data_IF_966625189976
#
_entry.id   IF_966625189976
#
_cell.length_a   1.000
_cell.length_b   1.000
_cell.length_c   1.000
_cell.angle_alpha   90.00
_cell.angle_beta   90.00
_cell.angle_gamma   90.00
#
_symmetry.space_group_name_H-M   'P 1'
#
loop_
_entity.id
_entity.type
_entity.pdbx_description
1 polymer ?
#
# COMPACT_ATOMS: atom_id res chain seq x y z
N UNK A 1 60.87 24.58 19.14
CA UNK A 1 59.61 24.79 18.39
C UNK A 1 59.88 24.31 17.23
N UNK A 2 58.93 23.44 16.76
CA UNK A 2 57.35 23.72 16.37
C UNK A 2 56.53 21.87 16.70
N UNK A 3 55.51 22.32 17.18
CA UNK A 3 54.32 21.33 17.76
C UNK A 3 54.22 20.01 16.48
N UNK A 4 54.59 19.11 16.45
CA UNK A 4 53.81 18.14 15.68
C UNK A 4 52.35 17.58 16.47
N UNK A 5 50.58 18.59 16.17
CA UNK A 5 49.55 18.09 16.27
C UNK A 5 48.97 17.92 15.01
N UNK A 6 49.04 16.42 14.68
CA UNK A 6 47.60 16.61 13.49
C UNK A 6 46.73 15.62 14.63
N UNK A 7 45.55 16.07 15.02
CA UNK A 7 44.39 15.36 15.99
C UNK A 7 43.50 15.64 14.74
N UNK A 8 43.07 14.80 13.68
CA UNK A 8 42.17 14.88 12.92
C UNK A 8 41.68 13.38 12.75
N UNK A 9 40.73 13.14 14.13
CA UNK A 9 39.04 13.47 14.07
C UNK A 9 38.55 12.23 12.98
N UNK A 10 38.45 10.79 14.00
CA UNK A 10 37.86 10.01 13.88
C UNK A 10 35.96 10.25 13.39
N UNK A 11 35.85 10.89 12.10
CA UNK A 11 34.61 11.01 12.04
C UNK A 11 33.69 9.50 11.43
N UNK A 12 33.09 9.07 12.71
CA UNK A 12 32.30 7.89 12.55
C UNK A 12 31.04 8.51 11.79
N UNK A 13 31.11 8.66 10.70
CA UNK A 13 29.66 9.26 9.98
C UNK A 13 28.52 8.00 10.21
N UNK A 14 27.92 7.97 10.70
CA UNK A 14 26.57 6.93 10.61
C UNK A 14 27.01 6.61 9.20
N UNK A 15 26.42 5.23 8.88
CA UNK A 15 26.09 5.41 7.43
C UNK A 15 24.61 5.76 7.05
N UNK A 16 24.99 5.89 5.83
CA UNK A 16 23.97 7.10 5.33
C UNK A 16 22.36 6.16 4.84
N UNK A 17 21.13 6.31 4.64
CA UNK A 17 20.11 5.50 4.31
C UNK A 17 20.36 5.34 2.90
N UNK A 18 19.92 4.03 2.39
CA UNK A 18 20.40 4.02 1.30
C UNK A 18 18.58 3.57 0.43
N UNK A 19 18.46 4.29 -0.37
CA UNK A 19 16.84 4.02 -1.02
C UNK A 19 17.47 3.54 -2.32
N UNK A 20 16.41 2.68 -2.66
CA UNK A 20 16.83 1.27 -3.64
C UNK A 20 15.41 1.42 -4.24
N UNK A 21 14.92 2.06 -5.66
CA UNK A 21 13.67 1.98 -5.86
C UNK A 21 13.74 0.77 -6.95
N UNK A 22 12.62 0.37 -6.65
CA UNK A 22 12.23 -1.31 -7.87
C UNK A 22 11.01 -1.24 -8.38
N UNK A 23 10.90 -1.43 -9.65
CA UNK A 23 10.15 -1.87 -10.53
C UNK A 23 8.56 -2.72 -9.86
N UNK A 24 7.37 -3.07 -9.78
CA UNK A 24 6.62 -3.55 -9.70
C UNK A 24 6.03 -3.82 -10.87
N UNK A 25 5.81 -5.13 -11.59
CA UNK A 25 5.10 -5.34 -13.09
C UNK A 25 4.04 -6.11 -13.00
N UNK A 26 3.07 -6.02 -12.56
CA UNK A 26 1.81 -7.32 -12.82
C UNK A 26 1.95 -7.38 -13.79
N UNK A 27 1.67 -8.95 -14.72
CA UNK A 27 1.54 -9.20 -15.83
C UNK A 27 0.16 -9.13 -16.33
N UNK A 28 -0.69 -8.22 -16.06
CA UNK A 28 -1.73 -7.90 -16.88
C UNK A 28 -2.36 -6.78 -15.47
N UNK A 29 -2.73 -5.37 -16.42
CA UNK A 29 -3.27 -4.37 -16.38
C UNK A 29 -4.61 -4.29 -18.05
N UNK A 30 -5.73 -3.65 -16.77
CA UNK A 30 -6.60 -3.53 -18.11
C UNK A 30 -5.96 -2.37 -19.18
N UNK A 31 -6.50 -2.40 -20.30
CA UNK A 31 -5.67 -1.54 -21.67
C UNK A 31 -6.19 -0.04 -20.74
N UNK A 32 -5.28 0.87 -20.67
CA UNK A 32 -5.40 1.79 -20.28
C UNK A 32 -5.80 3.06 -21.71
N UNK A 33 -6.83 4.00 -22.05
CA UNK A 33 -7.08 5.10 -22.83
C UNK A 33 -6.10 5.97 -21.51
N UNK A 34 -4.88 7.08 -22.70
CA UNK A 34 -4.81 7.79 -22.25
C UNK A 34 -5.03 9.17 -21.58
N UNK A 35 -6.64 9.28 -22.78
CA UNK A 35 -7.71 10.26 -22.59
C UNK A 35 -8.62 10.14 -22.11
N UNK A 36 -8.95 9.00 -21.25
CA UNK A 36 -10.42 8.41 -20.56
C UNK A 36 -10.14 8.46 -18.68
N UNK A 37 -11.14 9.00 -18.37
CA UNK A 37 -11.02 9.24 -17.26
C UNK A 37 -10.70 7.84 -16.33
N UNK A 38 -9.88 7.23 -15.81
CA UNK A 38 -9.21 6.36 -14.85
C UNK A 38 -10.42 5.67 -14.66
N UNK A 39 -11.04 4.34 -14.54
CA UNK A 39 -12.01 3.84 -13.55
C UNK A 39 -10.83 2.99 -12.37
N UNK A 40 -11.01 4.22 -11.27
CA UNK A 40 -10.26 3.97 -9.58
C UNK A 40 -11.08 2.70 -9.77
N UNK A 41 -11.87 2.06 -9.61
CA UNK A 41 -12.42 0.82 -9.13
C UNK A 41 -12.09 -0.13 -10.02
N UNK A 42 -11.92 -0.11 -11.02
CA UNK A 42 -11.62 -1.50 -12.13
C UNK A 42 -9.69 -1.31 -11.66
N UNK A 43 -9.28 -0.15 -11.57
CA UNK A 43 -8.10 0.00 -11.53
C UNK A 43 -7.23 -0.83 -9.97
N UNK A 44 -8.29 -0.35 -8.95
CA UNK A 44 -7.85 -0.81 -7.74
C UNK A 44 -8.15 -2.47 -7.84
N UNK A 45 -9.80 -3.13 -8.37
CA UNK A 45 -9.57 -4.18 -8.22
C UNK A 45 -8.69 -5.31 -9.35
N UNK A 46 -8.15 -4.80 -10.60
CA UNK A 46 -6.98 -5.47 -11.33
C UNK A 46 -6.03 -5.28 -10.11
N UNK A 47 -4.98 -4.46 -9.21
CA UNK A 47 -4.35 -4.14 -8.35
C UNK A 47 -4.35 -5.38 -7.31
N UNK A 48 -5.85 -5.29 -6.98
CA UNK A 48 -5.72 -6.43 -5.88
C UNK A 48 -5.63 -7.43 -5.97
N UNK A 49 -6.02 -8.40 -7.53
CA UNK A 49 -6.01 -9.42 -8.03
C UNK A 49 -4.54 -9.52 -8.75
N UNK A 50 -3.85 -8.74 -9.24
CA UNK A 50 -2.65 -8.65 -10.17
C UNK A 50 -1.64 -8.86 -9.27
N UNK A 51 -1.37 -8.10 -8.73
CA UNK A 51 -0.27 -7.45 -7.44
C UNK A 51 0.79 -8.14 -6.34
N UNK A 52 -0.57 -8.92 -5.95
CA UNK A 52 0.40 -10.33 -4.85
C UNK A 52 1.41 -11.18 -5.36
N UNK A 53 1.21 -11.83 -6.35
CA UNK A 53 2.49 -12.71 -6.90
C UNK A 53 3.86 -11.67 -7.23
N UNK A 54 3.65 -10.75 -8.07
CA UNK A 54 4.91 -9.95 -8.20
C UNK A 54 5.12 -9.49 -7.34
N UNK A 55 5.09 -8.65 -5.97
CA UNK A 55 5.02 -8.18 -4.87
C UNK A 55 5.85 -9.40 -4.15
N UNK A 56 5.30 -10.77 -3.88
CA UNK A 56 6.33 -11.52 -3.20
C UNK A 56 7.52 -11.94 -3.79
N UNK A 57 7.20 -11.71 -5.47
CA UNK A 57 8.70 -12.78 -6.23
C UNK A 57 9.40 -11.22 -5.73
N UNK A 58 8.80 -9.88 -5.75
CA UNK A 58 9.99 -9.32 -5.57
C UNK A 58 10.58 -8.93 -4.44
N UNK A 59 9.93 -9.20 -2.99
CA UNK A 59 10.62 -9.41 -1.54
C UNK A 59 11.34 -10.39 -1.51
N UNK A 60 11.16 -11.62 -2.11
CA UNK A 60 12.24 -13.01 -2.24
C UNK A 60 13.36 -12.42 -3.52
N UNK A 61 13.61 -11.62 -4.33
CA UNK A 61 15.06 -11.16 -5.08
C UNK A 61 15.68 -10.24 -3.68
N UNK A 62 15.05 -9.72 -3.33
CA UNK A 62 15.61 -8.28 -2.39
C UNK A 62 15.95 -9.23 -1.00
N UNK A 63 15.65 -10.43 -0.70
CA UNK A 63 16.36 -11.01 0.54
C UNK A 63 17.46 -12.19 0.01
N UNK A 64 17.20 -12.39 -1.37
CA UNK A 64 18.46 -13.74 -1.73
C UNK A 64 19.29 -12.83 -2.37
N UNK A 65 19.45 -11.06 -1.97
CA UNK A 65 20.84 -10.61 -2.77
C UNK A 65 21.79 -10.67 -1.66
N UNK A 66 22.71 -11.64 -2.28
CA UNK A 66 23.67 -11.89 -0.88
C UNK A 66 24.45 -11.35 -0.15
N UNK A 67 24.92 -10.03 -1.06
CA UNK A 67 26.01 -9.42 -0.35
C UNK A 67 25.35 -7.57 -0.78
N UNK A 68 24.12 -6.95 -1.22
CA UNK A 68 23.66 -5.96 -1.40
C UNK A 68 23.33 -5.22 -0.64
N UNK A 69 21.89 -6.15 0.08
CA UNK A 69 20.61 -4.92 0.74
C UNK A 69 20.59 -6.66 1.62
N UNK A 70 20.40 -5.97 3.45
CA UNK A 70 19.55 -6.44 4.27
C UNK A 70 18.51 -6.97 4.23
N UNK A 71 18.42 -8.47 4.25
CA UNK A 71 16.81 -8.95 4.21
C UNK A 71 15.75 -8.21 5.16
N UNK A 72 14.12 -7.79 3.95
CA UNK A 72 13.47 -7.15 4.56
C UNK A 72 12.67 -7.34 5.79
N UNK A 73 12.81 -6.49 6.76
CA UNK A 73 11.94 -6.97 8.66
C UNK A 73 11.03 -6.30 8.61
N UNK A 74 10.38 -5.13 7.76
CA UNK A 74 9.28 -4.27 7.83
C UNK A 74 8.78 -4.26 6.88
N UNK A 75 7.20 -3.72 5.72
CA UNK A 75 7.02 -3.39 5.28
C UNK A 75 6.27 -1.70 4.85
N UNK A 76 6.34 -1.09 5.03
CA UNK A 76 5.00 0.47 4.99
C UNK A 76 4.58 0.18 3.29
N UNK A 77 3.17 0.31 3.82
CA UNK A 77 2.32 0.08 2.41
C UNK A 77 0.70 1.00 2.33
N UNK A 78 0.52 0.99 1.23
CA UNK A 78 -0.80 2.13 1.32
C UNK A 78 -1.86 1.56 1.48
N UNK A 79 -2.24 2.32 2.37
CA UNK A 79 -3.72 1.36 3.17
C UNK A 79 -4.70 1.19 2.39
N UNK A 80 -4.81 1.92 1.24
CA UNK A 80 -5.73 1.16 0.24
C UNK A 80 -4.98 0.11 -0.38
N UNK A 81 -4.19 -0.08 -0.15
CA UNK A 81 -3.34 -1.22 -0.94
C UNK A 81 -2.94 -2.49 -0.16
N UNK A 82 -4.24 -3.49 0.29
CA UNK A 82 -4.04 -4.39 1.52
C UNK A 82 -3.25 -5.67 0.94
N UNK A 83 -2.65 -6.09 -0.56
CA UNK A 83 -2.17 -7.10 -0.94
C UNK A 83 -0.65 -7.44 0.14
N UNK A 84 0.26 -6.35 0.35
CA UNK A 84 1.15 -6.29 1.26
C UNK A 84 0.79 -6.74 2.48
N UNK A 85 -0.23 -6.66 3.10
CA UNK A 85 -0.38 -7.72 4.82
C UNK A 85 -0.67 -8.98 4.58
N UNK A 86 -0.62 -9.72 3.67
CA UNK A 86 -0.49 -10.92 3.11
C UNK A 86 0.74 -11.46 2.92
N UNK A 87 1.32 -10.57 2.07
CA UNK A 87 3.19 -10.99 2.39
C UNK A 87 3.70 -10.89 3.36
N UNK A 88 3.55 -9.62 4.29
CA UNK A 88 4.12 -9.44 5.28
C UNK A 88 3.65 -10.67 6.36
N UNK A 89 2.50 -11.16 6.37
CA UNK A 89 1.97 -12.36 7.58
C UNK A 89 2.54 -13.35 7.04
N UNK A 90 2.93 -14.20 5.39
CA UNK A 90 3.98 -15.08 5.03
C UNK A 90 5.55 -14.68 5.38
N UNK A 91 5.95 -13.43 5.52
CA UNK A 91 7.00 -13.52 5.66
C UNK A 91 7.25 -13.75 7.54
N UNK A 92 6.50 -13.36 8.25
CA UNK A 92 6.34 -12.98 9.80
C UNK A 92 7.13 -11.87 9.82
N UNK A 93 6.72 -10.82 9.52
CA UNK A 93 7.15 -9.39 9.86
C UNK A 93 6.07 -8.35 9.92
N UNK A 94 6.60 -7.18 10.96
CA UNK A 94 5.33 -5.95 10.86
C UNK A 94 5.17 -5.33 9.16
N UNK A 95 3.90 -5.00 9.27
CA UNK A 95 3.40 -4.34 8.12
C UNK A 95 2.92 -3.24 8.95
N UNK A 96 3.28 -1.50 8.24
CA UNK A 96 2.73 -0.46 8.54
C UNK A 96 2.01 0.17 7.67
N UNK A 97 0.89 0.29 7.72
CA UNK A 97 -0.21 1.01 6.41
C UNK A 97 -0.45 1.96 7.01
N UNK A 98 0.16 2.78 5.90
CA UNK A 98 0.09 4.20 5.29
C UNK A 98 -1.23 5.06 4.77
N UNK A 99 -1.94 5.69 5.45
CA UNK A 99 -3.13 6.38 4.56
C UNK A 99 -2.81 7.68 4.26
N UNK A 100 -2.83 7.45 2.79
CA UNK A 100 -2.91 9.09 1.91
C UNK A 100 -3.75 10.01 2.12
N UNK A 101 -5.09 9.61 2.80
CA UNK A 101 -5.97 11.01 2.94
C UNK A 101 -6.00 11.64 4.12
N UNK A 102 -6.49 12.78 4.16
CA UNK A 102 -6.87 13.32 4.93
C UNK A 102 -7.18 12.96 6.19
N UNK A 103 -6.94 13.23 7.54
CA UNK A 103 -7.88 12.86 8.94
C UNK A 103 -9.43 12.84 8.73
N UNK A 104 -9.87 14.09 8.18
CA UNK A 104 -11.13 13.83 8.11
C UNK A 104 -11.97 13.07 7.00
N UNK A 105 -11.17 12.69 5.86
CA UNK A 105 -11.43 12.10 4.79
C UNK A 105 -11.72 9.98 5.48
N UNK A 106 -10.16 10.09 6.45
CA UNK A 106 -10.34 8.81 7.04
C UNK A 106 -11.50 8.46 8.11
N UNK A 107 -12.19 9.13 8.76
CA UNK A 107 -12.81 9.48 9.57
C UNK A 107 -14.07 8.92 8.55
N UNK A 108 -14.20 9.46 7.50
CA UNK A 108 -15.43 9.07 6.77
C UNK A 108 -15.63 7.72 6.70
N UNK A 109 -14.54 7.02 6.23
CA UNK A 109 -14.43 5.43 5.50
C UNK A 109 -14.26 4.28 6.88
N UNK A 110 -14.05 5.36 7.78
CA UNK A 110 -14.19 4.33 9.10
C UNK A 110 -15.33 4.50 9.38
N UNK A 111 -16.43 5.78 9.48
CA UNK A 111 -17.71 5.57 9.69
C UNK A 111 -18.75 4.92 8.55
N UNK A 112 -18.07 4.73 7.89
CA UNK A 112 -19.09 4.19 6.35
C UNK A 112 -19.86 3.03 6.62
N UNK A 113 -19.70 1.96 7.45
CA UNK A 113 -20.37 0.90 7.57
C UNK A 113 -21.47 1.35 8.42
N UNK A 114 -20.83 1.99 9.95
CA UNK A 114 -21.92 2.59 10.64
C UNK A 114 -23.04 3.39 9.86
N UNK A 115 -22.33 4.19 8.62
CA UNK A 115 -23.14 5.03 8.30
C UNK A 115 -24.22 3.98 7.18
N UNK A 116 -23.95 2.88 6.63
CA UNK A 116 -24.96 1.94 5.87
C UNK A 116 -25.56 1.08 6.82
N UNK A 117 -25.37 0.91 8.19
CA UNK A 117 -26.49 0.37 8.69
C UNK A 117 -27.30 0.85 9.49
N UNK A 118 -27.24 2.21 9.43
CA UNK A 118 -27.92 3.17 9.91
C UNK A 118 -28.72 4.42 8.09
N UNK A 119 -28.56 3.53 7.64
CA UNK A 119 -29.34 3.87 6.35
C UNK A 119 -29.24 5.05 5.59
N UNK A 120 -28.04 5.80 6.57
CA UNK A 120 -27.61 6.82 5.68
C UNK A 120 -27.11 7.68 4.34
N UNK A 121 -26.24 5.85 4.17
CA UNK A 121 -25.64 5.84 2.75
C UNK A 121 -26.46 4.78 1.54
N UNK A 122 -26.72 5.04 0.67
CA UNK A 122 -26.26 6.09 -0.20
C UNK A 122 -27.03 7.84 0.15
N UNK A 123 -26.39 9.03 -0.27
CA UNK A 123 -26.53 9.91 0.22
C UNK A 123 -27.63 10.24 -0.90
N UNK A 124 -29.02 10.80 -0.60
CA UNK A 124 -29.94 10.97 -2.12
C UNK A 124 -29.34 11.85 -2.75
N UNK A 125 -29.78 11.44 -3.97
CA UNK A 125 -28.71 11.70 -5.25
C UNK A 125 -27.70 11.37 -6.17
N UNK A 126 -27.25 10.22 -5.38
CA UNK A 126 -26.42 9.69 -6.59
C UNK A 126 -27.32 8.38 -6.91
N UNK A 127 -27.44 8.52 -7.69
CA UNK A 127 -28.34 7.04 -8.76
C UNK A 127 -27.08 6.19 -9.11
N UNK A 128 -26.52 5.23 -8.39
CA UNK A 128 -26.53 4.19 -8.49
C UNK A 128 -27.00 3.19 -7.17
N UNK A 129 -28.08 2.47 -7.51
CA UNK A 129 -28.77 1.03 -6.53
C UNK A 129 -27.53 0.67 -6.60
N UNK A 130 -27.38 -0.33 -5.46
CA UNK A 130 -26.37 -1.17 -5.43
C UNK A 130 -27.21 -2.61 -5.75
N UNK A 131 -26.25 -3.52 -6.82
CA UNK A 131 -27.64 -4.59 -6.80
C UNK A 131 -27.47 -5.66 -5.85
N UNK A 132 -28.61 -6.52 -6.01
CA UNK A 132 -29.36 -6.29 -4.42
C UNK A 132 -28.70 -7.61 -3.85
N UNK A 133 -27.47 -8.24 -4.25
CA UNK A 133 -26.59 -8.91 -3.74
C UNK A 133 -25.49 -8.49 -2.72
N UNK A 134 -25.86 -6.89 -2.09
CA UNK A 134 -24.70 -6.19 -1.37
C UNK A 134 -25.86 -5.54 -0.33
N UNK A 135 -26.84 -5.59 -0.63
CA UNK A 135 -28.37 -5.45 0.76
C UNK A 135 -27.94 -6.04 1.74
N UNK A 136 -27.75 -5.62 3.00
CA UNK A 136 -27.92 -6.89 4.20
C UNK A 136 -29.22 -7.25 3.97
N UNK A 137 -29.69 -8.67 4.33
CA UNK A 137 -30.79 -9.28 4.52
C UNK A 137 -32.13 -8.79 4.37
N UNK A 138 -32.09 -8.04 5.39
CA UNK A 138 -33.12 -6.95 5.97
C UNK A 138 -33.80 -5.87 4.91
N UNK A 139 -33.18 -5.94 4.27
CA UNK A 139 -34.00 -4.81 2.86
C UNK A 139 -34.33 -5.69 1.63
N UNK A 140 -34.26 -7.10 1.60
CA UNK A 140 -34.42 -8.37 0.48
C UNK A 140 -35.95 -8.52 1.15
N UNK A 141 -36.69 -7.92 1.41
CA UNK A 141 -38.44 -8.42 1.44
C UNK A 141 -38.91 -7.77 0.99
#
# INVERSE_FOLDING_TARGET
>A
MTRTRDTSADTSMSPRPRIVIQKLCPHSLPPSDPNATHDVAALYGSVRRNFLTPFRNLLAKLNDDDNATPAVTCIVSDGVMPFSIKVADELRIPVAMFWTFAACGFMGFYQYYALLDKGLTPLKGTYTTPPPSLLPRRFQR
#
